data_IF_477619251055
#
_entry.id   IF_477619251055
#
_cell.length_a   1.000
_cell.length_b   1.000
_cell.length_c   1.000
_cell.angle_alpha   90.00
_cell.angle_beta   90.00
_cell.angle_gamma   90.00
#
_symmetry.space_group_name_H-M   'P 1'
#
loop_
_entity.id
_entity.type
_entity.pdbx_description
1 polymer ?
#
# COMPACT_ATOMS: atom_id res chain seq x y z
N UNK A 1 -4.22 7.59 7.45
CA UNK A 1 -5.02 6.60 8.19
C UNK A 1 -3.66 5.72 8.27
N UNK A 2 -3.59 4.15 9.42
CA UNK A 2 -2.56 3.52 9.45
C UNK A 2 -2.38 2.22 8.67
N UNK A 3 -1.74 1.97 7.74
CA UNK A 3 -1.63 0.88 6.88
C UNK A 3 -0.24 0.13 7.18
N UNK A 4 -0.50 -1.13 7.06
CA UNK A 4 0.74 -2.27 7.71
C UNK A 4 1.14 -2.94 6.52
N UNK A 5 2.15 -3.12 5.78
CA UNK A 5 2.82 -4.16 4.55
C UNK A 5 2.30 -5.39 4.99
N UNK A 6 1.90 -5.98 4.37
CA UNK A 6 1.96 -7.34 4.57
C UNK A 6 2.29 -7.94 3.49
N UNK A 7 2.21 -8.02 2.42
CA UNK A 7 3.22 -8.49 1.06
C UNK A 7 3.54 -7.86 0.28
N UNK A 8 4.32 -8.84 -0.63
CA UNK A 8 5.26 -7.92 -1.83
C UNK A 8 5.44 -8.74 -2.70
N UNK A 9 5.07 -8.14 -4.14
CA UNK A 9 5.27 -8.88 -5.14
C UNK A 9 6.01 -7.94 -6.47
N UNK A 10 6.05 -9.08 -7.34
CA UNK A 10 7.28 -7.69 -8.36
C UNK A 10 6.25 -7.87 -9.56
N UNK A 11 6.11 -6.53 -10.40
CA UNK A 11 5.66 -7.11 -11.80
C UNK A 11 6.08 -5.62 -12.64
N UNK A 12 6.40 -6.22 -13.78
CA UNK A 12 7.06 -5.41 -14.70
C UNK A 12 8.42 -4.82 -14.05
N UNK A 13 9.11 -5.52 -13.05
CA UNK A 13 10.39 -5.20 -13.04
C UNK A 13 10.28 -4.45 -11.46
N UNK A 14 9.04 -3.86 -11.15
CA UNK A 14 8.68 -2.67 -10.29
C UNK A 14 8.29 -3.72 -8.93
N UNK A 15 8.54 -3.33 -7.54
CA UNK A 15 7.88 -3.85 -6.76
C UNK A 15 7.10 -3.38 -6.34
N UNK A 16 6.02 -4.11 -6.19
CA UNK A 16 4.31 -3.67 -5.49
C UNK A 16 4.19 -3.89 -3.78
N UNK A 17 3.60 -3.35 -3.00
CA UNK A 17 3.75 -3.36 -2.14
C UNK A 17 1.89 -3.54 -1.18
N UNK A 18 1.54 -4.87 -1.14
CA UNK A 18 0.37 -4.70 0.08
C UNK A 18 0.47 -4.16 1.02
N UNK A 19 -0.23 -3.29 1.22
CA UNK A 19 -0.83 -2.50 3.02
C UNK A 19 -1.95 -3.03 3.76
N UNK A 20 -2.28 -3.77 4.93
CA UNK A 20 -3.39 -3.96 5.11
C UNK A 20 -3.52 -2.62 5.87
N UNK A 21 -5.16 -2.10 6.41
CA UNK A 21 -5.40 -1.17 6.57
C UNK A 21 -5.49 -1.82 8.27
N UNK A 22 -4.99 -0.81 9.61
CA UNK A 22 -5.88 -1.34 10.63
C UNK A 22 -6.99 -0.64 11.20
N UNK A 23 -7.80 -0.02 10.63
CA UNK A 23 -9.24 0.58 10.87
C UNK A 23 -10.34 -0.12 9.91
N UNK A 24 -11.54 -0.41 10.97
CA UNK A 24 -12.27 -1.61 10.08
C UNK A 24 -13.09 -0.63 9.17
N UNK A 25 -13.42 0.73 9.16
CA UNK A 25 -13.97 1.64 8.34
C UNK A 25 -13.02 2.16 7.10
N UNK A 26 -12.74 1.53 6.86
CA UNK A 26 -12.03 2.00 5.22
C UNK A 26 -11.45 1.31 4.42
N UNK A 27 -10.85 1.18 2.97
CA UNK A 27 -10.27 0.10 2.47
C UNK A 27 -9.33 -0.69 2.72
N UNK A 28 -9.79 -2.42 3.18
CA UNK A 28 -9.01 -2.83 4.02
C UNK A 28 -7.15 -3.42 3.35
N UNK A 29 -7.45 -2.85 2.04
CA UNK A 29 -6.03 -3.14 1.56
C UNK A 29 -5.73 -1.83 0.22
N UNK A 30 -4.80 -1.73 0.36
CA UNK A 30 -4.23 -0.88 -0.46
C UNK A 30 -2.77 -1.20 -1.21
N UNK A 31 -2.67 -1.39 -2.30
CA UNK A 31 -1.43 -1.44 -3.26
C UNK A 31 -0.26 -0.19 -3.78
N UNK A 32 1.12 -0.07 -3.68
CA UNK A 32 1.68 0.85 -3.22
C UNK A 32 2.73 0.24 -4.29
N UNK A 33 3.29 1.18 -5.38
CA UNK A 33 4.06 0.99 -6.18
C UNK A 33 5.55 1.71 -5.69
N UNK A 34 6.72 1.52 -5.72
CA UNK A 34 8.07 1.79 -5.21
C UNK A 34 9.05 1.53 -5.78
N UNK A 35 9.61 2.73 -6.69
CA UNK A 35 10.73 2.34 -7.12
C UNK A 35 12.06 2.05 -6.33
N UNK A 36 11.75 2.24 -5.16
CA UNK A 36 12.69 1.87 -4.03
C UNK A 36 12.24 0.25 -3.12
N UNK A 37 13.39 -0.41 -2.56
CA UNK A 37 13.09 -1.21 -1.90
C UNK A 37 12.30 -0.94 -0.67
N UNK A 38 11.36 -1.42 0.32
CA UNK A 38 10.79 -0.88 1.48
C UNK A 38 10.59 -2.06 2.35
N UNK A 39 10.84 -1.55 3.50
CA UNK A 39 10.85 -3.01 4.75
C UNK A 39 9.27 -3.26 4.77
N UNK A 40 9.08 -4.51 4.43
CA UNK A 40 8.44 -5.26 4.85
C UNK A 40 7.46 -4.98 5.59
N UNK A 41 7.97 -4.44 7.29
CA UNK A 41 7.52 -3.86 8.33
C UNK A 41 6.96 -2.62 8.32
N UNK A 42 7.04 -2.06 7.29
CA UNK A 42 6.68 -0.93 7.14
C UNK A 42 5.35 -0.43 7.38
N UNK A 43 5.14 0.75 8.52
CA UNK A 43 4.11 1.00 8.77
C UNK A 43 3.95 2.26 8.18
N UNK A 44 2.80 2.49 7.66
CA UNK A 44 2.29 3.41 7.03
C UNK A 44 1.09 4.45 7.77
N UNK A 45 2.05 5.76 8.29
CA UNK A 45 0.94 6.04 9.01
C UNK A 45 0.01 7.17 8.60
N UNK A 46 0.02 7.37 7.60
CA UNK A 46 -0.76 8.58 6.26
C UNK A 46 -1.00 8.25 5.39
N UNK A 47 -2.06 8.25 4.61
CA UNK A 47 -2.28 8.06 3.74
C UNK A 47 -3.77 8.92 3.20
N UNK A 48 -3.29 9.53 1.90
CA UNK A 48 -4.25 10.72 1.10
C UNK A 48 -5.37 10.05 0.49
N UNK A 49 -6.37 9.65 0.97
CA UNK A 49 -6.81 9.07 -0.20
C UNK A 49 -7.57 9.45 -1.31
N UNK A 50 -7.82 10.83 -0.86
CA UNK A 50 -8.21 11.96 -2.61
C UNK A 50 -6.93 12.13 -3.60
N UNK A 51 -5.65 12.00 -3.09
CA UNK A 51 -4.64 12.35 -3.70
C UNK A 51 -4.13 10.41 -4.34
N UNK A 52 -4.87 9.62 -3.69
CA UNK A 52 -4.35 8.37 -3.95
C UNK A 52 -2.97 8.24 -3.23
N UNK A 53 -2.01 8.70 -2.25
CA UNK A 53 -0.90 8.86 -1.93
C UNK A 53 -1.05 8.20 -0.59
N UNK A 54 0.78 7.73 -0.34
CA UNK A 54 0.58 7.31 1.32
C UNK A 54 2.43 8.42 1.43
N UNK A 55 1.88 9.52 2.56
CA UNK A 55 2.92 10.55 2.46
C UNK A 55 3.35 10.23 3.64
N UNK A 56 3.55 9.46 4.83
CA UNK A 56 4.01 9.01 5.74
C UNK A 56 4.39 7.38 6.20
N UNK A 57 5.76 7.61 6.49
CA UNK A 57 5.43 6.08 7.05
C UNK A 57 6.98 5.81 8.13
N UNK A 58 6.63 5.43 9.05
CA UNK A 58 7.73 4.94 10.30
C UNK A 58 7.94 6.27 10.79
N UNK A 59 7.21 7.68 10.81
CA UNK A 59 7.73 9.19 11.21
C UNK A 59 8.88 9.37 10.14
N UNK A 60 8.63 8.90 9.06
CA UNK A 60 10.21 9.75 7.70
C UNK A 60 8.32 9.86 6.94
N UNK A 61 8.96 10.62 6.13
CA UNK A 61 8.41 11.28 4.99
C UNK A 61 8.84 10.81 3.51
N UNK A 62 7.44 9.87 2.92
CA UNK A 62 7.18 9.26 2.09
C UNK A 62 6.81 9.83 0.75
N UNK A 63 6.89 9.46 -0.52
CA UNK A 63 5.92 9.77 -1.52
C UNK A 63 5.68 8.24 -2.31
N UNK A 64 5.17 7.89 -2.15
CA UNK A 64 4.35 6.31 -2.42
C UNK A 64 3.08 6.57 -2.84
N UNK A 65 3.11 6.48 -4.44
CA UNK A 65 1.34 6.34 -5.21
C UNK A 65 0.46 5.38 -4.42
N UNK A 66 -0.47 4.80 -4.33
CA UNK A 66 -2.07 3.87 -4.62
C UNK A 66 -2.23 3.71 -5.95
N UNK A 67 -1.91 2.09 -6.42
CA UNK A 67 -2.20 2.17 -7.63
C UNK A 67 -3.55 1.20 -7.48
N UNK A 68 -3.65 1.19 -6.36
CA UNK A 68 -5.18 0.41 -6.33
C UNK A 68 -5.72 0.16 -4.49
N UNK A 69 -7.34 0.19 -4.49
CA UNK A 69 -7.74 0.09 -2.77
C UNK A 69 -8.59 -1.06 -3.13
N UNK A 70 -9.01 -1.55 -2.29
CA UNK A 70 -10.09 -2.51 -2.19
C UNK A 70 -10.48 -3.06 -0.33
N UNK A 71 -11.46 -4.09 -0.69
CA UNK A 71 -11.85 -4.62 0.57
C UNK A 71 -11.21 -6.28 0.75
N UNK A 72 -11.05 -6.79 -0.49
CA UNK A 72 -10.45 -8.08 -0.64
C UNK A 72 -9.30 -7.98 -1.42
N UNK A 73 -8.59 -9.42 -0.69
CA UNK A 73 -7.34 -10.08 -1.03
C UNK A 73 -7.08 -10.15 -2.87
N UNK A 74 -8.09 -10.92 -2.68
CA UNK A 74 -8.73 -11.88 -4.06
C UNK A 74 -8.57 -11.08 -5.35
N UNK A 75 -9.28 -9.97 -5.21
CA UNK A 75 -9.81 -8.62 -5.99
C UNK A 75 -8.38 -8.07 -6.08
N UNK A 76 -7.68 -7.79 -5.44
CA UNK A 76 -5.89 -7.27 -6.20
C UNK A 76 -5.08 -8.02 -6.57
N UNK A 77 -5.39 -9.42 -6.27
CA UNK A 77 -4.75 -10.27 -7.24
C UNK A 77 -5.07 -10.58 -9.03
N UNK A 78 -6.57 -10.31 -9.45
CA UNK A 78 -7.41 -10.06 -10.04
C UNK A 78 -7.09 -9.31 -11.07
N UNK A 79 -6.90 -8.04 -10.01
CA UNK A 79 -6.47 -6.25 -11.10
C UNK A 79 -5.35 -6.76 -11.39
N UNK A 80 -4.58 -7.58 -10.84
CA UNK A 80 -3.01 -7.93 -12.14
C UNK A 80 -3.38 -9.13 -12.84
N UNK A 81 -4.16 -9.66 -13.13
CA UNK A 81 -4.04 -10.60 -14.57
C UNK A 81 -3.84 -10.04 -15.43
#
# INVERSE_FOLDING_TARGET
MRYKIIDVYQKQQIERYIAKCLKQQSPQYIVIESPIKLCRELDIVDVDAIANKATWATGEKIDLQIISSGDSLDKIYEIDR
#
